data_IF_168004780009
#
_entry.id   IF_168004780009
#
_cell.length_a   1.000
_cell.length_b   1.000
_cell.length_c   1.000
_cell.angle_alpha   90.00
_cell.angle_beta   90.00
_cell.angle_gamma   90.00
#
_symmetry.space_group_name_H-M   'P 1'
#
loop_
_entity.id
_entity.type
_entity.pdbx_description
1 polymer ?
#
# COMPACT_ATOMS: atom_id res chain seq x y z
N UNK A 1 2.23 14.11 13.31
CA UNK A 1 3.30 14.37 13.05
C UNK A 1 3.44 14.18 11.84
N UNK A 2 2.49 13.50 10.75
CA UNK A 2 2.84 13.06 9.56
C UNK A 2 2.72 14.14 8.41
N UNK A 3 2.41 15.25 8.59
CA UNK A 3 2.45 17.24 8.08
C UNK A 3 3.59 17.33 7.80
N UNK A 4 4.59 16.98 8.73
CA UNK A 4 6.00 16.72 8.04
C UNK A 4 6.40 16.59 6.91
N UNK A 5 5.65 15.79 6.51
CA UNK A 5 6.13 14.74 5.66
C UNK A 5 5.69 16.01 4.21
N UNK A 6 5.13 16.34 4.18
CA UNK A 6 3.99 17.49 3.18
C UNK A 6 5.01 18.67 3.34
N UNK A 7 5.23 18.83 4.68
CA UNK A 7 6.59 19.93 4.38
C UNK A 7 7.62 19.93 4.23
N UNK A 8 7.85 18.89 3.97
CA UNK A 8 9.47 18.53 3.45
C UNK A 8 9.30 17.80 1.85
N UNK A 9 8.24 17.30 1.10
CA UNK A 9 8.07 16.84 -0.20
C UNK A 9 9.16 17.42 -0.82
N UNK A 10 9.44 18.55 -1.06
CA UNK A 10 10.76 19.18 -1.85
C UNK A 10 12.02 17.86 -1.50
N UNK A 11 12.50 18.04 0.08
CA UNK A 11 13.71 17.31 0.08
C UNK A 11 13.64 16.18 -0.57
N UNK A 12 12.21 15.33 -0.09
CA UNK A 12 12.00 13.97 -1.07
C UNK A 12 12.29 13.82 -2.18
N UNK A 13 11.87 15.28 -3.24
CA UNK A 13 11.83 14.94 -4.83
C UNK A 13 13.36 15.28 -5.31
N UNK A 14 14.20 15.94 -4.24
CA UNK A 14 15.57 16.45 -4.67
C UNK A 14 16.07 14.96 -4.25
N UNK A 15 16.22 14.45 -3.24
CA UNK A 15 16.79 13.08 -2.97
C UNK A 15 16.31 11.74 -3.24
N UNK A 16 15.49 12.17 -4.33
CA UNK A 16 14.84 10.84 -4.72
C UNK A 16 15.46 10.21 -5.95
N UNK A 17 15.96 8.95 -6.26
CA UNK A 17 16.98 8.37 -7.04
C UNK A 17 16.62 8.67 -8.56
N UNK A 18 15.53 9.43 -8.95
CA UNK A 18 15.12 9.79 -10.24
C UNK A 18 16.09 10.71 -11.02
N UNK A 19 15.87 10.57 -12.52
CA UNK A 19 16.80 11.18 -12.88
C UNK A 19 16.83 12.41 -12.79
N UNK A 20 17.12 13.33 -13.25
CA UNK A 20 17.13 15.57 -12.79
C UNK A 20 16.13 15.71 -13.74
N UNK A 21 15.96 15.73 -15.37
CA UNK A 21 15.06 15.87 -15.86
C UNK A 21 13.55 15.28 -15.49
N UNK A 22 13.29 14.12 -14.89
CA UNK A 22 12.44 13.49 -14.47
C UNK A 22 11.89 14.39 -13.15
N UNK A 23 13.15 14.75 -12.14
CA UNK A 23 12.04 15.63 -11.10
C UNK A 23 11.92 16.78 -11.15
N UNK A 24 10.57 17.07 -10.05
CA UNK A 24 9.89 18.16 -10.18
C UNK A 24 10.88 19.75 -9.70
N UNK A 25 10.69 20.66 -10.29
CA UNK A 25 11.82 21.90 -9.53
C UNK A 25 10.95 22.05 -8.13
N UNK A 26 9.56 22.61 -8.86
CA UNK A 26 8.99 22.66 -6.95
C UNK A 26 7.54 22.05 -6.83
N UNK A 27 7.51 20.74 -6.06
CA UNK A 27 6.46 20.28 -4.94
C UNK A 27 5.65 20.74 -4.82
N UNK A 28 4.79 21.52 -5.33
CA UNK A 28 3.71 22.40 -5.01
C UNK A 28 2.14 21.24 -4.45
N UNK A 29 1.58 21.74 -3.08
CA UNK A 29 -0.08 21.64 -2.91
C UNK A 29 -0.28 20.51 -2.57
N UNK A 30 0.28 19.63 -2.15
CA UNK A 30 0.28 18.75 -1.09
C UNK A 30 -0.35 18.67 0.37
N UNK A 31 -1.76 18.49 0.37
CA UNK A 31 -1.97 18.50 2.52
C UNK A 31 -2.31 17.13 2.47
N UNK A 32 -1.97 16.88 3.78
CA UNK A 32 -1.64 15.43 4.45
C UNK A 32 -2.55 15.45 5.12
N UNK A 33 -3.45 14.76 5.49
CA UNK A 33 -4.33 14.78 7.02
C UNK A 33 -4.77 13.17 7.32
N UNK A 34 -4.47 12.75 8.73
CA UNK A 34 -5.60 11.59 9.27
C UNK A 34 -6.45 12.02 9.55
N UNK A 35 -7.07 10.94 9.11
CA UNK A 35 -8.91 11.67 8.99
C UNK A 35 -9.42 9.80 10.07
N UNK A 36 -10.48 10.28 10.63
CA UNK A 36 -11.12 9.20 11.33
C UNK A 36 -12.60 9.02 10.38
N UNK A 37 -12.82 7.88 9.73
CA UNK A 37 -14.23 7.84 9.20
C UNK A 37 -15.04 7.27 9.72
N UNK A 38 -16.01 7.96 9.66
CA UNK A 38 -17.33 8.53 10.41
C UNK A 38 -18.96 7.43 9.68
N UNK A 39 -18.63 7.00 8.53
CA UNK A 39 -19.12 6.39 7.81
C UNK A 39 -19.05 5.75 6.45
N UNK A 40 -19.15 5.03 5.64
CA UNK A 40 -18.55 4.46 4.37
C UNK A 40 -19.83 4.15 3.66
N UNK A 41 -19.83 4.60 2.18
CA UNK A 41 -20.69 4.17 0.96
C UNK A 41 -20.12 3.77 -0.31
N UNK A 42 -21.25 3.51 -1.07
CA UNK A 42 -20.80 3.29 -2.18
C UNK A 42 -19.34 2.19 -2.28
N UNK A 43 -18.36 2.68 -3.37
CA UNK A 43 -17.13 1.69 -3.87
C UNK A 43 -16.56 1.89 -2.46
N UNK A 44 -16.86 2.47 -0.97
CA UNK A 44 -15.57 2.68 -0.06
C UNK A 44 -16.41 1.30 0.89
N UNK A 45 -17.51 0.69 0.68
CA UNK A 45 -18.40 0.30 1.90
C UNK A 45 -18.97 -1.20 0.89
N UNK A 46 -18.57 -2.42 1.87
CA UNK A 46 -17.24 -2.52 3.32
C UNK A 46 -16.21 -2.68 2.55
N UNK A 47 -15.50 -3.29 1.44
CA UNK A 47 -14.27 -2.94 1.58
C UNK A 47 -14.12 -1.70 1.23
N UNK A 48 -13.01 -0.83 1.95
CA UNK A 48 -12.06 0.25 2.13
C UNK A 48 -10.85 0.30 1.47
N UNK A 49 -10.30 1.45 0.93
CA UNK A 49 -9.09 1.81 1.28
C UNK A 49 -8.79 2.16 2.26
N UNK A 50 -7.54 2.15 2.61
CA UNK A 50 -6.53 2.82 3.58
C UNK A 50 -6.11 4.17 3.66
N UNK A 51 -6.10 4.62 2.50
CA UNK A 51 -5.50 6.13 1.74
C UNK A 51 -6.57 6.47 0.58
N UNK A 52 -6.23 8.16 0.41
CA UNK A 52 -7.10 8.41 -1.19
C UNK A 52 -5.96 9.38 -1.15
N UNK A 53 -6.11 10.08 -2.22
CA UNK A 53 -5.05 11.08 -2.73
C UNK A 53 -6.35 11.84 -4.09
N UNK A 54 -6.36 13.14 -4.01
CA UNK A 54 -7.81 13.65 -4.81
C UNK A 54 -7.65 15.20 -4.96
N UNK A 55 -7.57 15.78 -6.45
CA UNK A 55 -8.75 14.86 -7.23
C UNK A 55 -8.16 14.05 -8.30
N UNK A 56 -8.36 13.17 -9.29
CA UNK A 56 -7.61 12.27 -10.12
C UNK A 56 -7.52 13.45 -11.71
N UNK A 57 -8.15 14.90 -11.50
CA UNK A 57 -7.55 15.36 -12.71
C UNK A 57 -5.80 16.15 -12.56
N UNK A 58 -4.86 15.51 -13.38
CA UNK A 58 -3.68 16.14 -13.28
C UNK A 58 -3.27 17.70 -13.85
N UNK A 59 -4.06 18.25 -14.02
CA UNK A 59 -3.52 19.90 -14.16
C UNK A 59 -4.58 20.50 -12.96
N UNK A 60 -5.55 19.87 -12.07
CA UNK A 60 -5.28 20.60 -10.72
C UNK A 60 -4.82 20.25 -10.10
N UNK A 61 -3.89 18.83 -9.82
CA UNK A 61 -2.95 18.63 -9.11
C UNK A 61 -1.95 19.30 -9.30
N UNK A 62 -1.60 19.62 -10.56
CA UNK A 62 -0.48 20.40 -11.01
C UNK A 62 -0.67 22.19 -10.75
N UNK A 63 -1.71 22.84 -10.47
CA UNK A 63 -1.89 24.06 -10.98
C UNK A 63 -2.44 24.38 -9.47
N UNK A 64 -3.14 23.49 -8.82
CA UNK A 64 -3.88 23.96 -7.39
C UNK A 64 -3.60 23.19 -6.38
N UNK A 65 -2.90 21.70 -6.39
CA UNK A 65 -2.89 20.96 -5.51
C UNK A 65 -3.43 19.74 -5.27
N UNK A 66 -3.05 18.98 -4.69
CA UNK A 66 -3.93 17.68 -3.75
C UNK A 66 -4.31 17.92 -2.61
N UNK A 67 -5.30 16.77 -1.99
CA UNK A 67 -5.96 16.11 -0.82
C UNK A 67 -4.76 14.80 -0.57
N UNK A 68 -4.03 14.37 -0.04
CA UNK A 68 -3.70 13.01 0.85
C UNK A 68 -4.67 12.62 1.64
N UNK A 69 -5.30 11.91 2.30
CA UNK A 69 -5.79 11.30 3.19
C UNK A 69 -5.51 9.97 4.00
N UNK A 70 -5.30 9.57 4.92
CA UNK A 70 -5.07 8.28 5.71
C UNK A 70 -6.21 8.30 6.45
N UNK A 71 -6.78 7.20 6.52
CA UNK A 71 -7.84 6.47 7.08
C UNK A 71 -7.68 5.61 8.41
N UNK A 72 -7.27 6.50 9.25
CA UNK A 72 -6.34 6.30 10.83
C UNK A 72 -6.85 5.08 11.67
N UNK A 73 -8.35 5.67 11.48
CA UNK A 73 -9.06 4.13 12.49
C UNK A 73 -9.74 3.13 11.44
N UNK A 74 -9.95 3.13 10.12
CA UNK A 74 -9.25 1.71 9.43
C UNK A 74 -8.18 1.51 9.35
N UNK A 75 -6.98 1.88 9.23
CA UNK A 75 -5.77 1.15 9.24
C UNK A 75 -5.57 0.30 10.51
N UNK A 76 -5.77 1.01 11.54
CA UNK A 76 -6.16 0.97 13.05
C UNK A 76 -6.55 -0.48 13.27
N UNK A 77 -7.74 -0.60 12.78
CA UNK A 77 -9.15 -1.84 12.80
C UNK A 77 -8.27 -2.64 11.83
N UNK A 78 -7.45 -2.64 11.36
CA UNK A 78 -6.73 -3.66 10.15
C UNK A 78 -5.96 -4.48 11.14
N UNK A 79 -4.61 -3.25 12.10
CA UNK A 79 -3.92 -3.76 12.47
C UNK A 79 -4.01 -4.52 13.70
N UNK A 80 -5.25 -4.09 14.55
CA UNK A 80 -5.38 -5.10 16.01
C UNK A 80 -6.65 -6.28 15.19
N UNK A 81 -6.97 -6.52 13.85
CA UNK A 81 -7.49 -7.35 13.79
C UNK A 81 -6.27 -9.01 13.24
N UNK A 82 -5.46 -8.56 12.95
CA UNK A 82 -4.25 -9.50 12.72
C UNK A 82 -4.17 -10.41 13.81
N UNK A 83 -4.25 -12.04 13.24
CA UNK A 83 -3.79 -13.00 14.29
C UNK A 83 -2.34 -12.84 14.38
N UNK A 84 -1.12 -12.59 15.74
CA UNK A 84 -0.03 -13.31 15.66
C UNK A 84 0.66 -14.33 15.09
N UNK A 85 -0.40 -15.47 15.63
CA UNK A 85 -0.06 -16.48 15.41
C UNK A 85 0.17 -16.71 13.49
N UNK A 86 -0.80 -16.21 12.59
CA UNK A 86 -0.36 -16.20 11.22
C UNK A 86 0.97 -15.64 10.93
N UNK A 87 1.23 -14.36 11.96
CA UNK A 87 2.72 -13.59 11.32
C UNK A 87 3.62 -14.79 11.89
N UNK A 88 3.44 -15.40 12.98
CA UNK A 88 4.53 -16.49 13.63
C UNK A 88 5.32 -17.58 12.46
N UNK A 89 4.37 -17.99 11.76
CA UNK A 89 4.21 -19.28 10.64
C UNK A 89 4.73 -18.64 9.39
N UNK A 90 4.55 -17.08 8.98
CA UNK A 90 5.52 -16.76 7.73
C UNK A 90 6.82 -16.09 7.90
N UNK A 91 7.40 -15.79 8.57
CA UNK A 91 8.34 -15.21 9.14
C UNK A 91 9.26 -16.23 8.78
N UNK A 92 10.47 -15.78 8.77
CA UNK A 92 11.58 -16.56 8.90
C UNK A 92 12.48 -16.74 10.03
N UNK A 93 12.71 -15.79 10.78
CA UNK A 93 12.58 -16.18 12.38
C UNK A 93 11.97 -15.54 13.50
N UNK A 94 12.82 -15.50 14.80
CA UNK A 94 12.11 -14.83 15.70
C UNK A 94 12.82 -13.40 16.11
N UNK A 95 13.63 -13.31 14.84
CA UNK A 95 14.30 -11.64 15.11
C UNK A 95 13.34 -10.50 13.98
N UNK A 96 12.85 -11.55 12.75
CA UNK A 96 11.83 -10.92 12.19
C UNK A 96 10.74 -10.64 12.65
N UNK A 97 10.31 -11.87 13.64
CA UNK A 97 9.08 -11.91 14.31
C UNK A 97 8.72 -10.39 15.21
N UNK A 98 9.88 -10.32 15.89
CA UNK A 98 10.26 -9.55 17.61
C UNK A 98 10.21 -8.07 16.98
N UNK A 99 10.89 -7.71 15.56
CA UNK A 99 10.84 -6.38 14.85
C UNK A 99 9.19 -6.26 13.89
N UNK A 100 8.90 -6.89 13.50
CA UNK A 100 7.53 -6.62 13.08
C UNK A 100 6.76 -6.44 14.05
N UNK A 101 6.58 -7.19 15.20
CA UNK A 101 5.82 -6.99 16.60
C UNK A 101 5.91 -5.11 16.67
N UNK A 102 7.29 -4.81 17.28
CA UNK A 102 7.83 -3.63 17.82
C UNK A 102 7.74 -2.22 16.58
N UNK A 103 7.74 -2.98 15.21
CA UNK A 103 7.76 -1.58 14.26
C UNK A 103 6.37 -1.82 13.00
N UNK A 104 6.35 -2.94 13.18
CA UNK A 104 5.44 -3.02 11.58
C UNK A 104 4.23 -2.42 11.31
N UNK A 105 3.97 -1.95 13.01
CA UNK A 105 2.52 -0.65 12.73
C UNK A 105 2.87 0.47 12.78
N UNK A 106 3.55 0.78 12.54
CA UNK A 106 4.39 2.13 12.45
C UNK A 106 5.39 2.04 10.94
N UNK A 107 5.75 0.96 10.32
CA UNK A 107 6.07 0.86 8.82
C UNK A 107 5.23 1.32 8.17
N UNK A 108 4.16 0.13 8.43
CA UNK A 108 2.81 0.19 7.34
C UNK A 108 2.20 1.49 7.63
N UNK A 109 1.89 1.90 8.87
CA UNK A 109 1.34 3.71 8.68
C UNK A 109 2.52 4.56 7.63
N UNK A 110 3.77 4.36 8.18
CA UNK A 110 4.73 5.28 7.63
C UNK A 110 5.22 5.30 5.83
N UNK A 111 5.01 3.62 5.99
CA UNK A 111 4.86 3.22 3.98
C UNK A 111 3.77 3.78 3.36
N UNK A 112 2.45 3.79 3.67
CA UNK A 112 1.01 4.50 3.61
C UNK A 112 1.73 6.38 3.35
N UNK A 113 1.68 6.30 4.09
CA UNK A 113 1.80 7.95 4.10
C UNK A 113 2.61 8.24 3.14
N UNK A 114 3.89 7.95 2.80
CA UNK A 114 5.05 8.23 2.17
C UNK A 114 4.50 7.90 0.48
N UNK A 115 4.09 6.96 0.17
CA UNK A 115 3.25 6.40 -0.92
C UNK A 115 2.21 7.60 -1.41
N UNK A 116 1.35 7.85 -0.36
CA UNK A 116 0.32 8.57 -0.66
C UNK A 116 0.57 9.80 -0.85
N UNK A 117 1.56 10.41 -0.46
CA UNK A 117 2.31 12.36 0.04
C UNK A 117 2.83 12.42 -0.70
N UNK A 118 4.12 11.60 -1.42
CA UNK A 118 5.21 11.70 -1.78
C UNK A 118 5.59 10.88 -2.89
N UNK A 119 4.85 9.62 -2.96
CA UNK A 119 4.95 8.58 -3.89
C UNK A 119 4.49 9.13 -4.92
N UNK A 120 2.92 9.45 -5.12
CA UNK A 120 1.85 9.71 -6.16
C UNK A 120 2.41 11.33 -6.67
N UNK A 121 2.64 12.10 -5.51
CA UNK A 121 3.13 13.73 -5.48
C UNK A 121 4.23 13.85 -6.67
N UNK A 122 5.42 12.88 -6.61
CA UNK A 122 6.73 12.80 -7.01
C UNK A 122 7.08 12.66 -8.19
N UNK A 123 7.88 13.40 -9.34
CA UNK A 123 8.74 13.21 -10.12
C UNK A 123 7.50 13.44 -11.47
N UNK A 124 8.26 13.27 -12.62
CA UNK A 124 7.09 14.83 -14.14
C UNK A 124 7.44 13.73 -15.29
N UNK A 125 6.05 13.91 -15.83
CA UNK A 125 6.35 13.53 -17.89
C UNK A 125 7.12 14.49 -18.52
N UNK A 126 7.96 13.60 -19.28
CA UNK A 126 8.71 14.55 -20.10
C UNK A 126 7.54 15.17 -21.27
N UNK A 127 8.00 16.64 -22.17
CA UNK A 127 7.31 17.44 -22.43
C UNK A 127 6.99 16.80 -23.83
N UNK A 128 5.73 16.84 -24.13
CA UNK A 128 5.30 16.24 -25.25
C UNK A 128 4.55 14.60 -25.19
N UNK A 129 4.77 13.73 -24.03
CA UNK A 129 4.48 12.87 -23.66
C UNK A 129 3.13 12.65 -23.40
N UNK A 130 2.56 11.85 -23.49
CA UNK A 130 0.72 11.55 -23.03
C UNK A 130 0.41 11.56 -21.84
N UNK A 131 -1.04 11.69 -20.95
CA UNK A 131 -1.10 10.90 -19.50
C UNK A 131 -0.74 9.31 -19.04
N UNK A 132 0.00 9.13 -18.04
CA UNK A 132 0.27 7.69 -18.11
C UNK A 132 -0.65 6.34 -18.34
N UNK A 133 -2.23 7.14 -18.00
CA UNK A 133 -3.10 6.23 -19.03
C UNK A 133 -3.12 5.98 -19.82
N UNK A 134 -2.65 7.05 -20.58
CA UNK A 134 -3.06 6.99 -22.21
C UNK A 134 -1.86 6.12 -22.96
N UNK A 135 -0.65 6.17 -22.27
CA UNK A 135 0.63 5.66 -23.05
C UNK A 135 0.97 4.40 -22.17
N UNK A 136 0.47 4.35 -20.87
CA UNK A 136 0.55 2.63 -20.48
C UNK A 136 -0.61 1.51 -20.52
N UNK A 137 -1.53 2.10 -20.69
CA UNK A 137 -2.86 1.51 -21.04
C UNK A 137 -3.54 0.63 -19.93
N UNK A 138 -3.51 -0.30 -19.69
CA UNK A 138 -3.77 -1.97 -18.74
C UNK A 138 -2.87 -1.55 -17.63
N UNK A 139 -1.68 -1.32 -18.34
CA UNK A 139 -0.50 -1.38 -16.77
C UNK A 139 -0.51 0.04 -16.27
N UNK A 140 -0.73 1.21 -16.47
CA UNK A 140 -0.86 2.36 -16.17
C UNK A 140 -1.17 2.33 -14.85
N UNK A 141 -1.99 1.59 -14.08
CA UNK A 141 -2.37 1.56 -12.41
C UNK A 141 -1.59 1.08 -11.79
N UNK A 142 -0.72 -0.28 -12.21
CA UNK A 142 0.07 -1.47 -11.24
C UNK A 142 1.37 -0.46 -11.56
N UNK A 143 1.99 0.03 -12.68
CA UNK A 143 3.49 0.98 -12.55
C UNK A 143 3.00 1.94 -11.75
N UNK A 144 1.99 2.76 -11.83
CA UNK A 144 2.26 3.93 -10.77
C UNK A 144 2.12 3.58 -9.58
N UNK A 145 0.97 2.62 -8.63
CA UNK A 145 1.44 2.21 -7.49
C UNK A 145 2.85 1.32 -7.12
N UNK A 146 3.24 0.71 -8.16
CA UNK A 146 4.27 0.14 -7.82
C UNK A 146 5.70 1.15 -7.65
N UNK A 147 5.13 2.29 -8.15
CA UNK A 147 6.57 3.24 -8.10
C UNK A 147 6.07 4.11 -7.07
N UNK A 148 5.10 4.68 -6.68
CA UNK A 148 4.46 5.18 -5.18
C UNK A 148 5.07 4.20 -3.97
N UNK A 149 4.79 2.99 -4.09
CA UNK A 149 5.46 2.06 -3.30
C UNK A 149 7.05 1.67 -2.89
N UNK A 150 7.57 1.85 -4.35
CA UNK A 150 9.11 1.95 -4.33
C UNK A 150 9.39 3.11 -3.39
N UNK A 151 9.32 4.28 -3.94
CA UNK A 151 9.42 5.74 -3.32
C UNK A 151 9.38 5.66 -1.93
N UNK A 152 8.00 5.14 -1.55
CA UNK A 152 7.91 4.76 0.19
C UNK A 152 8.77 3.75 0.69
N UNK A 153 9.42 2.95 -0.07
CA UNK A 153 10.03 1.95 0.77
C UNK A 153 11.43 2.62 0.26
N UNK A 154 11.83 3.25 -0.69
CA UNK A 154 13.61 3.91 -0.66
C UNK A 154 13.74 4.80 0.59
N UNK A 155 12.49 5.83 1.07
CA UNK A 155 12.51 6.58 2.41
C UNK A 155 12.22 5.74 3.52
N UNK A 156 11.47 4.88 3.82
CA UNK A 156 11.40 4.25 4.72
C UNK A 156 12.80 3.62 5.02
N UNK A 157 13.95 3.14 4.78
CA UNK A 157 15.01 2.56 4.75
C UNK A 157 16.48 4.19 5.07
N UNK A 158 15.96 5.14 5.87
CA UNK A 158 16.40 6.87 5.65
C UNK A 158 16.66 7.14 6.90
N UNK A 159 17.92 7.77 7.32
CA UNK A 159 17.83 8.54 8.41
C UNK A 159 16.94 10.04 8.41
N UNK A 160 16.45 10.48 7.39
CA UNK A 160 15.49 11.36 7.49
C UNK A 160 14.33 10.87 8.11
N UNK A 161 13.70 9.85 8.37
CA UNK A 161 12.45 9.96 8.97
C UNK A 161 12.99 10.44 10.43
N UNK A 162 13.84 9.59 11.00
CA UNK A 162 14.47 10.01 12.65
C UNK A 162 14.94 11.29 12.78
N UNK A 163 15.52 12.08 11.91
CA UNK A 163 15.75 13.50 12.06
C UNK A 163 14.56 14.25 11.66
N UNK A 164 13.80 14.14 11.41
CA UNK A 164 12.01 14.84 11.44
C UNK A 164 11.37 14.07 12.09
N UNK A 165 11.77 13.28 13.30
CA UNK A 165 11.06 13.02 14.78
C UNK A 165 9.72 12.62 14.35
N UNK A 166 9.60 10.73 12.87
CA UNK A 166 9.01 10.28 12.84
C UNK A 166 8.90 8.91 13.57
N UNK A 167 10.22 8.61 13.65
CA UNK A 167 10.68 7.31 13.82
C UNK A 167 11.94 7.36 15.43
N UNK A 168 11.86 6.44 16.19
CA UNK A 168 12.98 6.83 16.73
C UNK A 168 14.33 5.86 16.42
N UNK A 169 13.78 4.69 15.99
CA UNK A 169 15.08 4.07 15.42
C UNK A 169 14.44 3.72 14.12
N UNK A 170 15.39 4.37 12.64
CA UNK A 170 14.71 4.24 11.22
C UNK A 170 15.44 3.11 10.79
N UNK A 171 16.25 2.38 11.20
CA UNK A 171 17.00 1.04 10.90
C UNK A 171 16.48 -0.56 11.45
N UNK A 172 15.52 -0.13 12.44
CA UNK A 172 15.17 -0.94 12.58
C UNK A 172 13.76 -0.85 12.21
N UNK A 173 12.91 -0.04 12.18
CA UNK A 173 11.73 0.41 11.18
C UNK A 173 11.67 -0.07 9.67
N UNK A 174 12.99 0.06 9.00
CA UNK A 174 12.92 0.28 7.54
C UNK A 174 13.52 -1.08 7.45
N UNK A 175 14.19 -2.07 8.43
CA UNK A 175 14.31 -3.36 8.51
C UNK A 175 12.69 -4.52 8.25
N UNK A 176 12.04 -4.16 9.05
CA UNK A 176 10.47 -4.33 9.21
C UNK A 176 10.24 -4.12 8.51
N UNK A 177 10.01 -3.23 7.62
CA UNK A 177 9.15 -2.67 6.43
C UNK A 177 9.57 -3.77 5.24
N UNK A 178 11.14 -3.67 4.75
CA UNK A 178 11.53 -4.89 4.17
C UNK A 178 10.81 -6.24 3.83
N UNK A 179 11.45 -6.81 4.81
CA UNK A 179 11.14 -8.16 5.47
C UNK A 179 9.48 -8.08 5.16
N UNK A 180 8.69 -7.05 5.80
CA UNK A 180 7.07 -6.86 5.77
C UNK A 180 6.91 -7.26 4.10
N UNK A 181 7.49 -6.31 3.18
CA UNK A 181 7.45 -6.20 2.40
C UNK A 181 7.44 -7.04 0.86
N UNK A 182 8.79 -7.56 1.30
CA UNK A 182 9.34 -8.98 0.27
C UNK A 182 8.54 -10.60 0.83
N UNK A 183 8.28 -10.33 2.08
CA UNK A 183 7.27 -12.00 2.51
C UNK A 183 5.64 -11.69 2.22
N UNK A 184 5.74 -10.32 1.93
CA UNK A 184 4.06 -10.04 1.08
C UNK A 184 4.21 -10.11 -0.15
N UNK A 185 5.00 -9.81 -1.38
CA UNK A 185 5.22 -9.65 -2.56
C UNK A 185 5.40 -11.11 -2.96
N UNK A 186 6.21 -11.87 -2.34
CA UNK A 186 6.91 -13.11 -2.67
C UNK A 186 5.88 -14.17 -2.27
N UNK A 187 5.37 -13.91 -1.34
CA UNK A 187 4.81 -15.37 -0.53
C UNK A 187 3.14 -14.73 0.06
N UNK A 188 2.77 -14.60 1.25
CA UNK A 188 2.00 -14.27 1.78
C UNK A 188 0.41 -13.88 1.33
N UNK A 189 0.86 -12.91 0.10
CA UNK A 189 -0.05 -12.38 -0.54
C UNK A 189 -0.85 -13.05 -1.36
N UNK A 190 -0.36 -14.45 -1.60
CA UNK A 190 -0.63 -15.71 -2.55
C UNK A 190 -2.35 -16.32 -1.77
N UNK A 191 -2.29 -16.40 -0.34
CA UNK A 191 -3.43 -16.48 0.61
C UNK A 191 -4.53 -15.88 -0.25
N UNK A 192 -4.75 -14.88 -0.39
CA UNK A 192 -5.98 -13.79 -1.34
C UNK A 192 -6.68 -14.61 -2.82
N UNK A 193 -5.74 -15.49 -3.32
CA UNK A 193 -5.53 -16.19 -4.77
C UNK A 193 -6.38 -17.76 -4.60
N UNK A 194 -7.02 -18.10 -5.75
CA UNK A 194 -7.50 -19.63 -6.00
C UNK A 194 -6.69 -21.00 -6.14
N UNK A 195 -6.02 -21.88 -5.68
CA UNK A 195 -5.15 -22.50 -6.86
C UNK A 195 -5.19 -22.46 -8.26
N UNK A 196 -4.15 -22.38 -8.70
CA UNK A 196 -3.96 -21.92 -10.78
C UNK A 196 -4.76 -20.23 -10.76
N UNK A 197 -5.11 -19.53 -9.80
CA UNK A 197 -4.75 -18.42 -10.71
C UNK A 197 -3.38 -17.86 -10.60
N UNK A 198 -3.38 -16.86 -11.40
CA UNK A 198 -2.49 -15.77 -11.73
C UNK A 198 -2.81 -14.27 -10.73
N UNK A 199 -1.93 -13.62 -10.57
CA UNK A 199 -2.08 -12.22 -10.26
C UNK A 199 -2.96 -11.48 -11.02
N UNK A 200 -3.75 -11.06 -10.48
CA UNK A 200 -4.77 -9.90 -11.58
C UNK A 200 -4.41 -8.64 -11.04
N UNK A 201 -5.24 -8.02 -9.76
CA UNK A 201 -5.05 -7.23 -9.03
C UNK A 201 -3.84 -6.21 -8.94
N UNK A 202 -4.30 -4.99 -9.53
CA UNK A 202 -2.87 -4.26 -9.92
C UNK A 202 -2.00 -3.49 -8.27
N UNK A 203 -2.46 -3.70 -7.57
CA UNK A 203 -1.73 -3.52 -6.21
C UNK A 203 -1.19 -4.74 -5.58
N UNK A 204 -1.79 -6.20 -5.86
CA UNK A 204 -1.06 -6.86 -5.66
C UNK A 204 0.13 -7.17 -6.51
N UNK A 205 -0.25 -7.12 -8.18
CA UNK A 205 0.53 -6.98 -9.22
C UNK A 205 2.00 -6.46 -8.66
N UNK A 206 2.01 -5.43 -8.33
CA UNK A 206 2.85 -4.13 -7.98
C UNK A 206 4.25 -4.85 -6.84
N UNK A 207 3.62 -5.31 -5.76
CA UNK A 207 4.20 -5.55 -4.41
C UNK A 207 4.94 -7.21 -5.40
N UNK A 208 4.52 -7.64 -6.28
CA UNK A 208 4.69 -8.77 -6.47
C UNK A 208 6.03 -8.44 -7.61
N UNK A 209 5.51 -7.73 -8.12
CA UNK A 209 6.82 -7.45 -9.55
C UNK A 209 8.33 -6.46 -8.95
N UNK A 210 7.55 -5.48 -7.61
CA UNK A 210 8.94 -4.91 -6.56
C UNK A 210 9.50 -6.30 -6.26
N UNK A 211 9.04 -6.74 -5.50
CA UNK A 211 9.98 -8.01 -5.27
C UNK A 211 10.36 -9.10 -5.70
N UNK A 212 9.73 -9.57 -6.79
CA UNK A 212 10.56 -10.61 -7.33
C UNK A 212 11.61 -9.94 -8.57
N UNK A 213 11.36 -8.78 -8.77
CA UNK A 213 12.48 -8.70 -9.51
C UNK A 213 13.57 -7.86 -8.71
N UNK A 214 13.69 -7.32 -7.68
CA UNK A 214 14.70 -7.54 -6.09
C UNK A 214 15.44 -8.75 -6.13
N UNK A 215 14.63 -9.49 -5.90
CA UNK A 215 14.77 -11.11 -6.12
C UNK A 215 15.76 -11.24 -6.72
N UNK A 216 15.59 -11.45 -7.98
CA UNK A 216 16.18 -11.81 -9.64
C UNK A 216 17.40 -10.96 -9.30
N UNK A 217 17.52 -9.41 -8.99
CA UNK A 217 18.68 -8.90 -9.36
C UNK A 217 19.53 -9.20 -8.41
N UNK A 218 19.03 -9.26 -7.15
CA UNK A 218 19.72 -9.27 -6.03
C UNK A 218 20.35 -10.92 -5.96
N UNK A 219 20.20 -12.32 -6.68
CA UNK A 219 20.34 -13.21 -6.52
C UNK A 219 21.75 -13.63 -6.93
N UNK A 220 22.91 -12.84 -7.20
CA UNK A 220 24.30 -12.82 -7.36
C UNK A 220 25.32 -12.45 -6.14
N UNK A 221 24.37 -11.78 -5.64
CA UNK A 221 25.19 -11.47 -4.49
C UNK A 221 23.91 -11.96 -3.25
N UNK A 222 23.27 -13.04 -3.27
CA UNK A 222 22.67 -13.74 -2.26
C UNK A 222 21.96 -12.33 -1.21
N UNK A 223 21.26 -11.33 -2.16
CA UNK A 223 20.65 -9.90 -1.25
C UNK A 223 19.18 -10.56 -0.61
N UNK A 224 18.34 -11.27 -1.37
CA UNK A 224 17.24 -12.19 -0.62
C UNK A 224 17.28 -13.14 -0.88
N UNK A 225 17.32 -14.40 0.16
CA UNK A 225 17.76 -15.64 -0.12
C UNK A 225 16.16 -16.48 0.11
N UNK A 226 15.37 -17.68 -0.74
CA UNK A 226 14.60 -18.59 -0.59
C UNK A 226 14.85 -19.52 -0.02
N UNK A 227 14.85 -19.51 1.58
CA UNK A 227 15.06 -20.77 2.34
C UNK A 227 13.80 -21.74 2.65
N UNK A 228 14.26 -23.12 2.55
CA UNK A 228 13.10 -24.12 2.57
C UNK A 228 13.64 -24.75 4.25
N UNK A 229 12.68 -24.84 5.02
CA UNK A 229 13.02 -26.13 6.43
C UNK A 229 11.57 -26.74 6.79
N UNK A 230 11.99 -27.76 6.62
CA UNK A 230 11.20 -28.99 6.82
C UNK A 230 9.79 -29.00 6.29
N UNK A 231 9.69 -28.37 4.18
CA UNK A 231 9.14 -28.43 3.31
C UNK A 231 8.68 -26.94 3.66
N UNK A 232 8.41 -25.93 3.97
CA UNK A 232 8.02 -24.41 4.64
C UNK A 232 8.86 -23.76 3.78
N UNK A 233 8.82 -23.13 3.18
CA UNK A 233 9.54 -21.69 1.94
C UNK A 233 9.04 -20.40 3.23
N UNK A 234 10.43 -19.73 3.29
CA UNK A 234 10.47 -18.26 3.84
C UNK A 234 11.66 -17.56 3.29
N UNK A 235 11.87 -16.39 3.12
CA UNK A 235 12.14 -15.51 2.77
C UNK A 235 13.00 -15.01 3.96
N UNK A 236 14.51 -14.38 3.51
CA UNK A 236 15.57 -13.72 3.87
C UNK A 236 15.96 -12.68 3.36
N UNK A 237 16.52 -11.36 3.88
CA UNK A 237 17.05 -10.92 3.88
C UNK A 237 18.20 -10.53 4.22
N UNK A 238 19.41 -10.77 3.25
CA UNK A 238 21.06 -10.54 4.12
C UNK A 238 21.36 -9.21 3.82
N UNK A 239 21.22 -8.52 2.73
CA UNK A 239 21.45 -7.35 2.71
C UNK A 239 20.57 -6.43 2.35
N UNK A 240 20.12 -6.17 4.02
CA UNK A 240 19.18 -4.35 3.41
C UNK A 240 19.44 -3.10 3.23
N UNK A 241 21.10 -2.89 3.01
CA UNK A 241 21.55 -1.98 2.21
C UNK A 241 21.89 -2.38 0.43
N UNK A 242 21.98 -3.06 -0.02
CA UNK A 242 21.83 -4.20 -1.11
C UNK A 242 20.51 -3.87 -1.80
N UNK A 243 19.48 -4.13 -1.01
CA UNK A 243 18.12 -4.03 -1.02
C UNK A 243 17.66 -2.60 -1.47
N UNK A 244 18.11 -2.09 -0.48
CA UNK A 244 17.91 -0.42 -0.26
C UNK A 244 18.12 0.00 -1.98
N UNK A 245 19.20 0.06 -1.92
CA UNK A 245 20.00 0.39 -3.62
C UNK A 245 19.32 -0.22 -4.96
N UNK A 246 18.76 -1.33 -4.55
CA UNK A 246 18.31 -1.99 -6.10
C UNK A 246 16.72 -1.28 -5.83
N UNK A 247 15.96 -0.99 -5.01
CA UNK A 247 14.37 -0.41 -4.96
C UNK A 247 14.73 0.94 -5.60
N UNK A 248 16.10 2.07 -5.19
CA UNK A 248 16.32 3.10 -5.97
C UNK A 248 16.55 2.63 -7.07
N UNK A 249 17.46 1.93 -8.20
CA UNK A 249 17.35 1.19 -8.79
C UNK A 249 15.96 1.10 -10.14
N UNK A 250 15.38 0.71 -9.27
CA UNK A 250 13.67 0.22 -9.76
C UNK A 250 12.86 1.60 -9.40
N UNK A 251 12.90 1.75 -8.70
CA UNK A 251 12.38 3.74 -8.08
C UNK A 251 12.56 4.64 -9.83
N UNK A 252 14.02 4.58 -9.95
CA UNK A 252 14.43 5.07 -11.01
C UNK A 252 14.18 4.73 -12.82
N UNK A 253 14.10 3.56 -12.94
CA UNK A 253 13.05 2.87 -14.18
C UNK A 253 11.99 3.12 -14.17
N UNK A 254 11.06 2.48 -12.93
CA UNK A 254 9.76 2.79 -13.09
C UNK A 254 9.39 4.93 -13.26
N UNK A 255 9.63 5.19 -12.54
CA UNK A 255 10.09 6.91 -13.20
C UNK A 255 10.11 6.81 -14.62
N UNK A 256 11.08 6.92 -15.20
CA UNK A 256 12.02 6.48 -16.57
C UNK A 256 10.79 6.37 -17.51
N UNK A 257 10.19 4.87 -17.28
CA UNK A 257 8.98 3.96 -17.60
C UNK A 257 7.64 5.00 -17.91
N UNK A 258 7.27 5.58 -16.98
CA UNK A 258 6.21 6.73 -16.60
C UNK A 258 6.27 7.97 -17.43
N UNK A 259 7.89 8.62 -17.29
CA UNK A 259 8.50 9.92 -17.78
C UNK A 259 8.19 9.74 -19.43
N UNK A 260 8.61 8.95 -19.76
CA UNK A 260 8.90 8.58 -21.53
C UNK A 260 7.51 7.63 -21.93
N UNK A 261 6.84 7.48 -21.03
CA UNK A 261 5.71 6.84 -21.64
C UNK A 261 5.77 5.47 -22.25
N UNK A 262 7.15 4.86 -22.09
CA UNK A 262 7.53 3.10 -22.16
C UNK A 262 7.13 2.31 -22.12
N UNK A 263 5.72 1.77 -23.22
CA UNK A 263 4.65 0.73 -23.08
C UNK A 263 5.37 -0.41 -22.73
N UNK A 264 6.64 -0.72 -23.83
CA UNK A 264 7.43 -2.08 -23.83
C UNK A 264 7.88 -2.45 -22.38
N UNK A 265 8.62 -1.41 -21.73
CA UNK A 265 9.58 -2.13 -20.81
C UNK A 265 8.59 -2.07 -19.60
N UNK A 266 7.21 -1.37 -19.97
CA UNK A 266 6.23 -1.03 -18.70
C UNK A 266 5.42 -2.47 -18.77
N UNK A 267 5.44 -3.14 -20.00
CA UNK A 267 4.51 -4.96 -20.25
C UNK A 267 5.57 -5.41 -19.94
N UNK A 268 6.98 -5.82 -20.02
CA UNK A 268 7.94 -6.24 -19.65
C UNK A 268 8.03 -6.24 -18.27
N UNK A 269 8.27 -5.50 -17.62
CA UNK A 269 8.56 -5.67 -16.26
C UNK A 269 6.91 -6.19 -15.20
N UNK A 270 5.88 -5.91 -15.76
CA UNK A 270 4.17 -6.55 -15.28
C UNK A 270 4.44 -8.15 -15.75
N UNK A 271 4.45 -8.06 -16.97
CA UNK A 271 4.49 -9.66 -17.02
C UNK A 271 5.46 -10.78 -16.98
N UNK A 272 6.81 -10.09 -16.51
CA UNK A 272 7.55 -10.96 -16.53
C UNK A 272 7.57 -11.55 -14.95
N UNK A 273 7.77 -10.63 -14.11
CA UNK A 273 7.75 -10.33 -12.50
C UNK A 273 6.21 -10.24 -11.72
N UNK A 274 5.38 -9.75 -12.41
CA UNK A 274 3.89 -9.15 -11.64
C UNK A 274 2.81 -9.83 -11.82
N UNK A 275 2.59 -11.29 -13.01
CA UNK A 275 1.54 -11.68 -13.41
C UNK A 275 1.78 -13.29 -12.85
N UNK A 276 2.79 -14.18 -13.17
CA UNK A 276 2.91 -15.25 -13.20
C UNK A 276 3.22 -15.73 -11.50
N UNK A 277 2.69 -16.54 -11.33
CA UNK A 277 2.62 -17.13 -10.10
C UNK A 277 3.02 -18.75 -9.79
N UNK A 278 3.91 -18.79 -8.67
CA UNK A 278 4.90 -20.30 -8.48
C UNK A 278 3.72 -20.93 -7.64
N UNK A 279 3.14 -22.16 -8.78
CA UNK A 279 1.86 -23.02 -8.11
C UNK A 279 2.70 -23.80 -6.87
N UNK A 280 3.13 -24.28 -6.93
CA UNK A 280 3.91 -24.89 -6.15
C UNK A 280 4.00 -24.41 -4.56
N UNK A 281 4.85 -23.06 -4.58
CA UNK A 281 4.39 -21.85 -3.54
C UNK A 281 3.38 -21.57 -2.82
N UNK A 282 2.31 -21.31 -3.58
CA UNK A 282 1.23 -20.89 -3.82
C UNK A 282 0.02 -22.28 -2.70
N UNK A 283 0.10 -23.39 -3.56
CA UNK A 283 -0.55 -24.64 -2.90
C UNK A 283 0.36 -24.55 -1.40
N UNK A 284 1.77 -24.86 -1.02
CA UNK A 284 2.33 -24.36 0.03
C UNK A 284 1.73 -23.60 0.97
N UNK A 285 1.58 -22.44 0.33
CA UNK A 285 1.11 -21.25 1.40
C UNK A 285 -0.26 -21.32 1.42
N UNK A 286 -1.40 -22.15 0.83
CA UNK A 286 -2.81 -22.19 1.12
C UNK A 286 -2.59 -23.30 2.01
N UNK A 287 -2.04 -24.45 2.07
CA UNK A 287 -2.04 -25.12 3.04
C UNK A 287 -1.68 -25.19 4.49
N UNK A 288 -0.66 -24.37 4.69
CA UNK A 288 0.19 -23.52 5.73
C UNK A 288 -1.07 -22.60 6.24
N UNK A 289 -1.95 -21.76 5.33
CA UNK A 289 -2.82 -21.30 5.71
C UNK A 289 -4.13 -21.51 6.60
N UNK A 290 -4.80 -22.80 6.00
CA UNK A 290 -5.81 -23.59 6.67
C UNK A 290 -5.83 -23.66 8.20
N UNK A 291 -4.62 -23.57 8.67
CA UNK A 291 -4.50 -23.54 10.17
C UNK A 291 -5.08 -22.20 10.88
N UNK A 292 -5.60 -21.28 9.94
CA UNK A 292 -5.83 -19.79 10.41
C UNK A 292 -7.56 -19.67 10.17
N UNK A 293 -8.10 -19.55 11.12
CA UNK A 293 -9.62 -19.44 10.72
C UNK A 293 -9.94 -17.95 10.39
N UNK A 294 -9.22 -16.86 9.86
CA UNK A 294 -9.36 -15.70 9.39
C UNK A 294 -9.57 -15.67 7.77
N UNK A 295 -10.70 -15.09 7.47
CA UNK A 295 -10.87 -14.99 5.87
C UNK A 295 -9.28 -14.09 5.26
N UNK A 296 -9.34 -14.36 3.67
CA UNK A 296 -7.82 -13.16 3.54
C UNK A 296 -8.92 -12.15 2.98
N UNK A 297 -10.05 -11.54 2.51
CA UNK A 297 -9.71 -10.56 2.52
C UNK A 297 -11.14 -9.86 4.01
N UNK A 298 -10.65 -8.37 3.92
CA UNK A 298 -11.70 -8.01 5.35
C UNK A 298 -12.65 -6.98 4.78
N UNK A 299 -13.85 -6.82 5.64
CA UNK A 299 -14.38 -5.18 5.19
C UNK A 299 -15.28 -5.16 6.40
N UNK A 300 -15.61 -3.76 6.30
CA UNK A 300 -16.26 -3.08 7.81
C UNK A 300 -17.68 -2.99 7.78
N UNK A 301 -18.29 -3.18 8.73
CA UNK A 301 -19.63 -2.46 9.11
C UNK A 301 -19.40 -1.46 9.74
N UNK A 302 -20.26 -0.72 9.12
CA UNK A 302 -20.39 1.33 9.39
C UNK A 302 -20.91 0.86 11.17
N UNK A 303 -20.72 1.91 11.94
CA UNK A 303 -21.87 2.77 12.75
C UNK A 303 -22.79 3.27 12.61
N UNK A 304 -23.66 3.33 13.51
CA UNK A 304 -24.50 4.34 13.47
C UNK A 304 -24.75 4.97 14.09
N UNK A 305 -25.26 6.39 13.46
CA UNK A 305 -24.99 8.12 14.21
C UNK A 305 -26.57 7.92 14.76
N UNK A 306 -27.04 8.09 15.66
CA UNK A 306 -28.43 8.36 16.07
C UNK A 306 -28.54 9.68 16.87
N UNK A 307 -29.07 10.44 16.06
CA UNK A 307 -29.11 11.87 16.88
C UNK A 307 -30.20 11.97 18.21
N UNK A 308 -29.80 12.61 19.07
CA UNK A 308 -30.71 13.27 20.63
C UNK A 308 -31.22 14.28 19.99
N UNK A 309 -32.30 14.48 20.25
CA UNK A 309 -33.42 16.02 20.15
C UNK A 309 -33.95 16.20 21.28
N UNK A 310 -34.08 18.08 21.38
CA UNK A 310 -34.66 18.31 22.48
C UNK A 310 -36.09 18.50 22.08
N UNK A 311 -36.75 19.22 23.05
CA UNK A 311 -38.49 19.17 22.75
C UNK A 311 -38.78 20.13 21.81
N UNK A 312 -37.89 21.52 20.63
CA UNK A 312 -37.69 22.54 20.36
C UNK A 312 -37.21 21.41 18.68
N UNK A 313 -36.73 20.16 18.58
CA UNK A 313 -35.90 19.61 17.49
C UNK A 313 -34.71 19.65 17.26
N UNK A 314 -34.29 20.26 18.04
CA UNK A 314 -32.61 20.54 17.82
C UNK A 314 -31.37 19.54 18.60
N UNK A 315 -30.80 19.32 17.28
CA UNK A 315 -29.53 18.30 17.89
C UNK A 315 -29.03 18.72 18.91
N UNK A 316 -29.07 17.70 20.15
CA UNK A 316 -28.40 18.38 21.75
C UNK A 316 -26.61 17.09 21.57
N UNK A 317 -26.77 15.99 20.95
CA UNK A 317 -26.13 14.71 21.23
C UNK A 317 -26.07 13.73 19.86
N UNK A 318 -24.95 13.05 19.44
CA UNK A 318 -25.10 11.91 18.13
C UNK A 318 -24.58 10.99 19.00
N UNK A 319 -25.29 10.10 19.30
CA UNK A 319 -24.95 8.52 19.99
C UNK A 319 -24.32 7.54 18.77
N UNK A 320 -23.31 7.12 19.15
CA UNK A 320 -22.60 6.44 18.10
C UNK A 320 -22.67 5.05 18.38
N UNK A 321 -23.64 4.14 18.31
CA UNK A 321 -23.97 2.49 17.95
C UNK A 321 -23.66 1.54 17.39
N UNK A 322 -23.36 0.66 17.26
CA UNK A 322 -22.97 -0.79 16.22
C UNK A 322 -23.81 -1.61 15.67
N UNK A 323 -24.13 -1.73 14.59
CA UNK A 323 -25.00 -2.74 14.03
C UNK A 323 -24.58 -3.97 14.77
N UNK A 324 -26.02 -5.10 15.27
CA UNK A 324 -25.87 -6.06 15.19
C UNK A 324 -24.98 -7.04 14.56
N UNK A 325 -25.19 -7.30 13.68
CA UNK A 325 -24.29 -7.61 12.18
C UNK A 325 -23.94 -7.11 11.18
N UNK A 326 -23.11 -7.69 10.22
CA UNK A 326 -22.99 -7.67 8.78
C UNK A 326 -24.71 -7.56 8.22
N UNK A 327 -25.48 -8.23 7.93
CA UNK A 327 -26.57 -9.01 7.85
C UNK A 327 -27.61 -8.19 8.19
N UNK A 328 -27.71 -7.53 9.30
CA UNK A 328 -28.85 -6.79 10.36
C UNK A 328 -28.69 -5.22 9.72
N UNK A 329 -27.24 -4.83 9.49
CA UNK A 329 -26.97 -3.87 8.49
C UNK A 329 -27.41 -3.33 7.10
N UNK A 330 -27.05 -4.58 6.27
CA UNK A 330 -27.23 -4.70 5.19
C UNK A 330 -29.04 -4.55 4.43
N UNK A 331 -29.91 -5.12 5.80
CA UNK A 331 -31.13 -5.34 5.88
C UNK A 331 -31.41 -3.56 5.75
N UNK A 332 -30.66 -3.28 7.05
CA UNK A 332 -31.30 -1.84 7.16
C UNK A 332 -31.34 -0.70 6.26
N UNK A 333 -29.76 -0.90 5.47
CA UNK A 333 -29.78 -0.12 4.50
C UNK A 333 -30.79 -0.72 3.21
N UNK A 334 -30.99 -1.38 2.64
CA UNK A 334 -32.31 -2.02 1.78
C UNK A 334 -33.69 -1.10 2.11
N UNK A 335 -33.95 -0.94 3.34
CA UNK A 335 -35.41 -0.84 4.17
C UNK A 335 -35.25 0.36 3.94
N UNK A 336 -34.04 1.35 4.39
CA UNK A 336 -34.11 2.77 4.47
C UNK A 336 -33.98 3.85 3.61
N UNK A 337 -32.46 3.04 2.78
CA UNK A 337 -31.58 3.80 1.71
C UNK A 337 -31.67 3.47 0.49
N UNK A 338 -32.49 2.04 0.10
CA UNK A 338 -32.43 1.64 -1.06
C UNK A 338 -34.00 2.80 -2.21
N UNK A 339 -33.09 3.90 -2.40
CA UNK A 339 -34.18 4.83 -3.14
C UNK A 339 -34.54 4.26 -4.57
N UNK A 340 -33.44 4.06 -5.52
CA UNK A 340 -33.15 3.90 -7.15
C UNK A 340 -34.52 2.28 -7.29
N UNK A 341 -35.13 2.93 -7.97
CA UNK A 341 -36.39 1.51 -8.54
C UNK A 341 -35.59 0.02 -8.74
N UNK A 342 -35.89 -0.63 -9.16
CA UNK A 342 -35.41 -2.10 -9.72
C UNK A 342 -34.84 -1.87 -11.05
N UNK A 343 -35.02 -1.09 -11.82
CA UNK A 343 -34.98 -0.77 -13.34
C UNK A 343 -34.84 0.46 -13.67
N UNK A 344 -33.36 0.97 -13.48
CA UNK A 344 -32.94 2.31 -14.06
C UNK A 344 -33.02 2.46 -15.57
#
# INVERSE_FOLDING_TARGET
>A
KMKVLSDNAQWFEDNAPLMEDHKKDSVVGVTYKVVTVAGESGDASPSTPIGVNLPNANWIRKEVGSKSVSLGNIINAYNNSRSSGRLKEFVNDEEEYELEKAHGELADKLHTALHEVIGHASGQINPGVGETKETLKNYASTLEEGRADLLGLYFLYNPKLQELGLVDDWKALGTAAYDGYIRNGLMTQLIRLNLGDDVEEAHMRNRQWVSAWAFEKGAKDNVIEKVNRDGKTYFNINDYDKLHELFGQLLRETQRIKSEGDFAACEALVEDYGVKVDQELHAEVLERNKQFPSAPYSGFVNPVLVPEMNGDGEITAINVTQPESFAAQMLDYKKNYSFLPEVN
#
